data_IF_751671402651
#
_entry.id   IF_751671402651
#
_cell.length_a   1.000
_cell.length_b   1.000
_cell.length_c   1.000
_cell.angle_alpha   90.00
_cell.angle_beta   90.00
_cell.angle_gamma   90.00
#
_symmetry.space_group_name_H-M   'P 1'
#
loop_
_entity.id
_entity.type
_entity.pdbx_description
1 polymer ?
#
# COMPACT_ATOMS: atom_id res chain seq x y z
N UNK A 1 20.31 -22.34 -23.10
CA UNK A 1 20.24 -21.52 -21.78
C UNK A 1 20.20 -22.10 -20.41
N UNK A 2 20.73 -22.20 -19.40
CA UNK A 2 20.08 -23.24 -18.51
C UNK A 2 20.21 -21.83 -16.95
N UNK A 3 19.23 -22.50 -15.98
CA UNK A 3 19.34 -22.19 -14.54
C UNK A 3 18.40 -23.46 -13.79
N UNK A 4 18.76 -22.83 -12.71
CA UNK A 4 18.73 -24.02 -11.17
C UNK A 4 17.86 -23.12 -10.13
N UNK A 5 16.94 -23.04 -9.81
CA UNK A 5 16.63 -22.27 -8.85
C UNK A 5 15.78 -22.85 -7.63
N UNK A 6 15.73 -22.80 -6.53
CA UNK A 6 15.25 -23.52 -5.66
C UNK A 6 13.27 -23.22 -5.04
N UNK A 7 12.84 -24.04 -5.50
CA UNK A 7 10.90 -23.96 -5.69
C UNK A 7 10.94 -22.70 -4.80
N UNK A 8 11.05 -23.19 -3.24
CA UNK A 8 10.97 -21.79 -2.38
C UNK A 8 10.91 -20.43 -2.85
N UNK A 9 12.19 -20.31 -3.25
CA UNK A 9 12.41 -18.71 -3.88
C UNK A 9 12.03 -18.01 -4.98
N UNK A 10 12.00 -19.21 -6.01
CA UNK A 10 11.10 -19.25 -7.29
C UNK A 10 9.09 -19.05 -6.90
N UNK A 11 8.88 -19.56 -6.07
CA UNK A 11 7.32 -19.44 -5.94
C UNK A 11 6.99 -18.14 -5.15
N UNK A 12 8.18 -18.21 -4.06
CA UNK A 12 7.66 -16.85 -3.16
C UNK A 12 7.47 -15.14 -4.50
N UNK A 13 8.65 -15.40 -5.45
CA UNK A 13 8.93 -14.29 -5.89
C UNK A 13 7.98 -14.20 -7.23
N UNK A 14 7.73 -15.34 -7.94
CA UNK A 14 6.24 -15.66 -9.11
C UNK A 14 4.87 -14.84 -7.97
N UNK A 15 4.73 -15.04 -6.84
CA UNK A 15 3.58 -14.74 -5.97
C UNK A 15 3.15 -13.36 -6.29
N UNK A 16 4.28 -12.51 -5.99
CA UNK A 16 4.46 -10.98 -6.40
C UNK A 16 4.16 -10.87 -7.83
N UNK A 17 4.43 -11.27 -8.85
CA UNK A 17 4.82 -11.02 -10.39
C UNK A 17 3.24 -11.50 -10.83
N UNK A 18 2.67 -12.24 -9.96
CA UNK A 18 1.47 -13.01 -10.26
C UNK A 18 0.25 -12.13 -10.39
N UNK A 19 0.20 -11.08 -9.36
CA UNK A 19 -0.45 -9.92 -9.08
C UNK A 19 -0.89 -8.59 -9.77
N UNK A 20 0.63 -8.58 -10.63
CA UNK A 20 0.88 -7.20 -11.36
C UNK A 20 0.39 -8.02 -12.74
N UNK A 21 0.80 -9.20 -13.12
CA UNK A 21 0.41 -9.76 -14.59
C UNK A 21 -1.10 -10.07 -15.19
N UNK A 22 -1.50 -9.20 -15.36
CA UNK A 22 -2.80 -9.64 -15.50
C UNK A 22 -3.33 -10.77 -16.08
N UNK A 23 -4.56 -11.41 -15.91
CA UNK A 23 -4.81 -12.68 -16.85
C UNK A 23 -5.36 -12.21 -18.24
N UNK A 24 -5.91 -10.99 -18.48
CA UNK A 24 -6.38 -10.52 -19.75
C UNK A 24 -5.76 -9.11 -19.85
N UNK A 25 -4.97 -8.58 -21.07
CA UNK A 25 -5.08 -7.47 -21.36
C UNK A 25 -5.33 -6.96 -22.79
N UNK A 26 -6.03 -5.55 -22.98
CA UNK A 26 -6.10 -5.26 -24.47
C UNK A 26 -4.40 -5.58 -24.59
N UNK A 27 -3.45 -5.18 -24.18
CA UNK A 27 -2.11 -5.29 -24.70
C UNK A 27 -1.76 -6.94 -24.44
N UNK A 28 -2.21 -7.89 -25.64
CA UNK A 28 -1.75 -9.31 -25.10
C UNK A 28 -0.12 -9.83 -24.25
N UNK A 29 1.00 -8.47 -24.96
CA UNK A 29 2.09 -9.24 -24.39
C UNK A 29 2.00 -8.58 -22.99
N UNK A 30 1.62 -8.47 -21.84
CA UNK A 30 0.94 -8.01 -20.93
C UNK A 30 0.62 -8.74 -19.86
N UNK A 31 -0.09 -10.27 -20.68
CA UNK A 31 -0.19 -11.58 -20.03
C UNK A 31 1.13 -12.47 -19.88
N UNK A 32 2.28 -11.73 -20.43
CA UNK A 32 3.46 -12.64 -20.56
C UNK A 32 4.42 -12.34 -19.38
N UNK A 33 5.26 -13.61 -18.57
CA UNK A 33 6.19 -12.96 -17.78
C UNK A 33 7.28 -12.96 -18.71
N UNK A 34 8.25 -11.89 -18.31
CA UNK A 34 9.67 -11.83 -18.75
C UNK A 34 10.77 -12.48 -17.96
N UNK A 35 11.79 -12.98 -18.42
CA UNK A 35 12.35 -13.88 -17.54
C UNK A 35 14.21 -13.36 -18.59
N UNK A 36 15.02 -12.89 -17.52
CA UNK A 36 16.17 -12.33 -18.13
C UNK A 36 17.08 -13.54 -17.78
N UNK A 37 18.07 -14.14 -18.64
CA UNK A 37 19.54 -14.57 -17.55
C UNK A 37 20.68 -14.24 -18.22
N UNK A 38 21.46 -13.67 -16.83
CA UNK A 38 22.79 -12.79 -16.73
C UNK A 38 23.50 -13.87 -15.96
N UNK A 39 24.99 -14.12 -16.33
CA UNK A 39 25.73 -14.78 -15.92
C UNK A 39 25.95 -15.00 -14.35
N UNK A 40 25.51 -14.20 -13.54
CA UNK A 40 25.25 -14.37 -12.00
C UNK A 40 23.88 -14.44 -11.42
N UNK A 41 22.75 -14.30 -12.75
CA UNK A 41 21.38 -13.81 -11.99
C UNK A 41 20.37 -14.70 -13.08
N UNK A 42 18.90 -15.17 -12.25
CA UNK A 42 17.43 -15.05 -13.11
C UNK A 42 16.63 -13.40 -12.96
N UNK A 43 16.67 -12.94 -13.65
CA UNK A 43 15.86 -11.69 -13.59
C UNK A 43 14.25 -11.79 -14.09
N UNK A 44 13.25 -11.78 -13.57
CA UNK A 44 11.75 -12.37 -13.60
C UNK A 44 11.15 -10.87 -13.57
N UNK A 45 10.68 -10.24 -14.42
CA UNK A 45 10.06 -8.95 -14.39
C UNK A 45 8.59 -9.11 -15.44
N UNK A 46 7.48 -7.99 -14.76
CA UNK A 46 5.89 -8.17 -15.67
C UNK A 46 5.30 -6.85 -15.53
N UNK A 47 4.47 -6.71 -16.64
CA UNK A 47 3.93 -5.26 -16.18
C UNK A 47 2.64 -5.29 -16.38
N UNK A 48 1.67 -4.44 -15.91
CA UNK A 48 0.08 -4.53 -15.93
C UNK A 48 -0.03 -2.70 -17.07
N UNK A 49 0.88 -2.06 -17.47
CA UNK A 49 0.93 -0.52 -17.84
C UNK A 49 0.63 0.47 -16.91
N UNK A 50 0.56 0.03 -15.29
CA UNK A 50 0.05 0.84 -13.84
C UNK A 50 1.57 0.73 -13.06
N UNK A 51 1.70 -0.65 -13.25
CA UNK A 51 2.80 -1.08 -12.33
C UNK A 51 3.92 -1.81 -12.79
N UNK A 52 5.33 -1.54 -12.75
CA UNK A 52 6.34 -2.99 -13.50
C UNK A 52 6.48 -3.14 -12.15
N UNK A 53 7.15 -4.43 -12.22
CA UNK A 53 7.80 -4.90 -10.89
C UNK A 53 8.96 -5.59 -11.91
N UNK A 54 10.32 -5.66 -11.24
CA UNK A 54 11.53 -6.73 -11.64
C UNK A 54 11.95 -7.39 -10.22
N UNK A 55 12.09 -8.59 -10.10
CA UNK A 55 12.71 -9.44 -9.50
C UNK A 55 14.30 -9.89 -9.72
N UNK A 56 15.09 -9.82 -9.54
CA UNK A 56 16.45 -10.48 -9.25
C UNK A 56 17.32 -11.50 -8.61
N UNK A 57 16.77 -12.55 -8.83
CA UNK A 57 17.54 -13.95 -7.86
C UNK A 57 19.02 -13.90 -8.33
N UNK A 58 19.56 -13.61 -7.42
CA UNK A 58 21.34 -13.60 -7.41
C UNK A 58 21.55 -15.48 -7.60
N UNK A 59 21.82 -16.30 -8.67
CA UNK A 59 22.76 -17.71 -8.68
C UNK A 59 22.99 -17.71 -9.98
N UNK A 60 23.85 -18.68 -9.87
CA UNK A 60 24.65 -18.90 -11.05
C UNK A 60 23.93 -19.66 -12.44
N UNK A 61 24.23 -18.80 -13.71
CA UNK A 61 23.13 -19.34 -14.61
C UNK A 61 24.15 -20.05 -16.24
N UNK A 62 23.64 -20.61 -17.10
CA UNK A 62 24.76 -21.09 -17.93
C UNK A 62 23.99 -20.02 -19.50
N UNK A 63 24.50 -19.35 -19.88
CA UNK A 63 24.27 -18.52 -20.65
C UNK A 63 23.39 -17.10 -20.84
N UNK A 64 23.49 -16.40 -21.43
CA UNK A 64 22.60 -15.15 -21.33
C UNK A 64 21.55 -15.15 -22.16
N UNK A 65 20.21 -14.21 -22.62
CA UNK A 65 19.15 -14.44 -23.12
C UNK A 65 17.59 -13.86 -22.18
N UNK A 66 16.95 -13.08 -23.18
CA UNK A 66 15.59 -12.60 -22.82
C UNK A 66 14.68 -13.58 -23.11
N UNK A 67 13.19 -13.66 -22.42
CA UNK A 67 12.25 -14.77 -22.51
C UNK A 67 11.10 -14.46 -22.32
N UNK A 68 10.27 -14.34 -23.20
CA UNK A 68 8.90 -14.41 -22.35
C UNK A 68 8.15 -15.45 -22.60
N UNK A 69 7.16 -15.73 -21.51
CA UNK A 69 6.65 -16.73 -21.28
C UNK A 69 5.02 -16.60 -20.73
N UNK A 70 3.78 -17.35 -21.39
CA UNK A 70 2.36 -17.50 -20.56
C UNK A 70 2.80 -16.96 -19.08
N UNK A 71 2.39 -16.17 -18.65
CA UNK A 71 2.47 -15.67 -16.88
C UNK A 71 1.24 -17.16 -16.40
N UNK A 72 0.51 -17.07 -16.45
CA UNK A 72 -0.52 -17.40 -15.86
C UNK A 72 -0.26 -19.34 -15.61
N UNK A 73 0.03 -19.88 -16.67
CA UNK A 73 0.78 -21.28 -16.52
C UNK A 73 1.85 -21.52 -15.89
N UNK A 74 2.75 -20.62 -16.02
CA UNK A 74 4.46 -20.57 -15.61
C UNK A 74 3.93 -20.73 -14.09
N UNK A 75 3.19 -19.73 -13.78
CA UNK A 75 2.82 -19.53 -12.09
C UNK A 75 2.01 -20.68 -11.34
N UNK A 76 1.22 -21.46 -12.12
CA UNK A 76 0.53 -22.08 -11.89
C UNK A 76 1.55 -23.79 -11.67
N UNK A 77 1.96 -23.99 -12.78
CA UNK A 77 2.98 -25.29 -12.57
C UNK A 77 4.26 -24.87 -11.15
N UNK A 78 4.79 -23.34 -11.12
CA UNK A 78 5.64 -23.31 -9.75
C UNK A 78 5.01 -23.81 -8.60
N UNK A 79 4.01 -23.51 -8.49
CA UNK A 79 3.17 -23.55 -7.23
C UNK A 79 3.09 -25.14 -6.81
N UNK A 80 2.84 -25.72 -7.84
CA UNK A 80 2.70 -27.05 -7.94
C UNK A 80 3.12 -28.57 -8.48
N UNK A 81 4.89 -27.74 -8.74
CA UNK A 81 6.06 -28.70 -8.60
C UNK A 81 6.42 -29.78 -7.17
N UNK A 82 6.39 -31.17 -8.09
CA UNK A 82 6.91 -32.16 -6.75
C UNK A 82 7.94 -31.87 -6.27
N UNK A 83 9.36 -31.42 -6.74
CA UNK A 83 10.43 -31.16 -6.77
C UNK A 83 11.44 -30.00 -5.53
N UNK A 84 12.27 -30.08 -4.98
CA UNK A 84 12.75 -29.21 -4.03
C UNK A 84 13.72 -27.92 -4.88
N UNK A 85 13.92 -28.46 -6.11
CA UNK A 85 14.22 -27.50 -7.37
C UNK A 85 13.87 -27.60 -8.42
N UNK A 86 13.89 -26.34 -9.50
CA UNK A 86 13.25 -26.12 -10.23
C UNK A 86 14.23 -25.53 -11.70
N UNK A 87 14.74 -26.76 -12.63
CA UNK A 87 15.74 -26.43 -13.75
C UNK A 87 14.43 -25.97 -14.85
N UNK A 88 15.36 -24.97 -15.63
CA UNK A 88 14.32 -23.95 -16.26
C UNK A 88 15.84 -24.03 -17.72
N UNK A 89 15.08 -24.50 -18.99
CA UNK A 89 16.12 -24.81 -20.02
C UNK A 89 15.84 -23.93 -21.28
N UNK A 90 16.33 -23.20 -21.79
CA UNK A 90 15.67 -22.33 -22.60
C UNK A 90 16.62 -22.32 -24.26
N UNK A 91 15.71 -22.71 -24.63
CA UNK A 91 15.90 -23.44 -26.19
C UNK A 91 14.92 -22.98 -26.88
N UNK A 92 14.05 -23.74 -28.06
CA UNK A 92 13.10 -22.88 -29.12
C UNK A 92 11.88 -22.89 -28.42
N UNK A 93 11.94 -23.70 -26.85
CA UNK A 93 10.62 -24.02 -26.09
C UNK A 93 11.18 -23.69 -24.58
N UNK A 94 10.91 -23.29 -23.70
CA UNK A 94 11.17 -23.36 -22.12
C UNK A 94 10.81 -24.69 -21.53
N UNK A 95 11.82 -25.72 -21.84
CA UNK A 95 11.96 -27.19 -20.72
C UNK A 95 11.58 -26.55 -19.63
N UNK A 96 10.87 -26.82 -18.37
CA UNK A 96 10.63 -26.60 -17.08
C UNK A 96 10.81 -28.00 -16.57
N UNK A 97 11.24 -28.86 -15.52
CA UNK A 97 11.00 -29.54 -15.08
C UNK A 97 11.80 -29.58 -13.06
N UNK A 98 11.08 -30.47 -12.40
CA UNK A 98 11.54 -30.44 -11.26
C UNK A 98 10.83 -31.75 -10.48
N UNK A 99 11.74 -32.52 -9.75
CA UNK A 99 11.34 -33.71 -9.43
C UNK A 99 10.82 -34.97 -10.41
N UNK A 100 10.03 -35.28 -10.22
CA UNK A 100 9.47 -36.22 -11.23
C UNK A 100 8.88 -35.67 -12.61
N UNK A 101 8.15 -34.42 -12.06
CA UNK A 101 7.73 -33.60 -13.20
C UNK A 101 8.40 -32.87 -14.54
N UNK A 102 8.04 -33.42 -15.68
CA UNK A 102 8.69 -32.16 -17.01
C UNK A 102 7.79 -32.13 -17.74
N UNK A 103 8.01 -30.07 -18.33
CA UNK A 103 6.67 -30.17 -19.55
C UNK A 103 7.74 -29.19 -20.21
N UNK A 104 6.94 -28.62 -20.76
CA UNK A 104 7.27 -27.75 -21.76
C UNK A 104 6.57 -26.26 -22.36
N UNK A 105 6.66 -25.38 -22.56
CA UNK A 105 6.36 -24.12 -22.34
C UNK A 105 6.93 -23.11 -23.26
N UNK A 106 5.79 -22.59 -24.42
CA UNK A 106 5.99 -22.01 -25.53
C UNK A 106 6.61 -20.48 -25.52
N UNK A 107 7.70 -20.11 -26.29
CA UNK A 107 8.06 -18.56 -25.76
C UNK A 107 7.47 -17.78 -27.07
N UNK A 108 7.27 -16.63 -26.53
CA UNK A 108 6.94 -15.85 -27.14
C UNK A 108 8.11 -15.04 -27.82
N UNK A 109 7.93 -14.64 -28.91
CA UNK A 109 9.20 -13.12 -29.43
C UNK A 109 8.90 -11.97 -28.32
N UNK A 110 10.35 -11.42 -27.60
CA UNK A 110 10.27 -10.03 -26.81
C UNK A 110 10.02 -8.96 -27.81
N UNK A 111 9.94 -8.69 -29.20
CA UNK A 111 9.48 -7.44 -29.93
C UNK A 111 8.19 -7.24 -29.48
N UNK A 112 8.66 -5.82 -29.12
CA UNK A 112 6.94 -5.14 -28.71
C UNK A 112 6.63 -5.37 -27.27
N UNK A 113 7.40 -5.94 -26.54
CA UNK A 113 7.05 -5.77 -25.10
C UNK A 113 7.95 -4.96 -24.47
N UNK A 114 7.18 -4.22 -23.78
CA UNK A 114 7.54 -2.86 -23.36
C UNK A 114 9.30 -3.00 -22.70
N UNK A 115 9.91 -1.69 -22.81
CA UNK A 115 11.48 -1.80 -22.02
C UNK A 115 10.53 -0.91 -20.81
N UNK A 116 11.30 -1.75 -19.81
CA UNK A 116 10.96 -1.74 -18.29
C UNK A 116 12.42 -1.29 -17.41
N UNK A 117 11.92 0.45 -16.96
CA UNK A 117 12.61 1.46 -16.53
C UNK A 117 12.49 1.13 -15.26
N UNK A 118 13.77 0.82 -14.16
CA UNK A 118 13.69 0.77 -12.85
C UNK A 118 14.83 1.70 -11.91
N UNK A 119 14.72 2.58 -10.91
CA UNK A 119 15.63 3.09 -10.25
C UNK A 119 17.12 2.18 -9.35
N UNK A 120 18.36 2.79 -9.79
CA UNK A 120 19.43 2.00 -9.47
C UNK A 120 19.36 2.47 -7.36
N UNK A 121 20.24 1.84 -6.65
CA UNK A 121 20.27 2.12 -5.76
C UNK A 121 21.77 2.91 -5.10
N UNK A 122 22.48 2.72 -6.51
CA UNK A 122 23.92 4.01 -6.81
C UNK A 122 23.63 5.27 -6.64
N UNK A 123 22.35 5.81 -7.03
CA UNK A 123 22.19 6.92 -6.62
C UNK A 123 21.19 7.71 -7.77
N UNK A 124 20.76 9.19 -8.05
CA UNK A 124 20.00 9.31 -8.79
C UNK A 124 20.72 9.49 -10.20
N UNK A 125 20.13 8.93 -11.06
CA UNK A 125 20.17 8.91 -12.10
C UNK A 125 19.06 8.46 -13.49
N UNK A 126 19.42 9.15 -14.67
CA UNK A 126 18.40 8.69 -15.86
C UNK A 126 17.74 7.95 -16.26
N UNK A 127 16.28 7.31 -15.50
CA UNK A 127 15.36 8.26 -16.11
C UNK A 127 14.43 8.77 -14.52
N UNK A 128 15.40 8.40 -13.60
CA UNK A 128 14.88 9.05 -12.40
C UNK A 128 16.19 9.90 -11.48
N UNK A 129 16.16 11.09 -11.76
CA UNK A 129 16.66 12.34 -11.37
C UNK A 129 16.94 12.52 -10.13
N UNK A 130 15.30 12.05 -9.04
CA UNK A 130 15.39 12.58 -8.01
C UNK A 130 15.70 11.24 -7.21
N UNK A 131 16.22 11.33 -5.92
CA UNK A 131 16.04 9.96 -5.32
C UNK A 131 16.29 10.52 -3.38
N UNK A 132 15.81 9.46 -2.75
CA UNK A 132 15.59 9.28 -1.80
C UNK A 132 15.63 7.83 -1.05
N UNK A 133 16.41 8.07 0.30
CA UNK A 133 16.24 6.90 1.30
C UNK A 133 15.73 6.77 2.39
N UNK A 134 14.32 5.56 2.38
CA UNK A 134 13.77 5.74 3.69
C UNK A 134 13.81 4.81 4.42
N UNK A 135 13.48 4.09 5.83
CA UNK A 135 13.65 3.15 6.22
C UNK A 135 12.28 2.32 5.72
N UNK A 136 12.49 0.75 5.38
CA UNK A 136 10.97 0.39 5.05
C UNK A 136 9.78 0.56 5.60
N UNK A 137 9.70 0.05 6.98
CA UNK A 137 8.77 0.54 7.93
C UNK A 137 8.36 1.74 8.08
N UNK A 138 8.74 2.90 7.58
CA UNK A 138 8.30 4.38 8.32
C UNK A 138 7.67 4.26 6.47
N UNK A 139 8.40 3.97 5.32
CA UNK A 139 7.51 4.04 4.18
C UNK A 139 5.95 3.06 4.46
N UNK A 140 6.20 2.31 5.08
CA UNK A 140 5.02 1.42 4.95
C UNK A 140 4.22 1.77 6.13
N UNK A 141 4.51 2.31 7.30
CA UNK A 141 3.33 3.29 7.97
C UNK A 141 2.89 4.51 6.94
N UNK A 142 3.69 5.16 6.72
CA UNK A 142 3.35 6.21 5.66
C UNK A 142 1.94 5.85 4.75
N UNK A 143 2.08 4.89 4.24
CA UNK A 143 1.40 4.78 2.65
C UNK A 143 0.10 3.82 3.41
N UNK A 144 0.68 2.75 4.11
CA UNK A 144 -0.70 1.86 5.09
C UNK A 144 -1.59 3.20 5.83
N UNK A 145 -1.11 4.02 6.64
CA UNK A 145 -1.90 4.77 7.34
C UNK A 145 -2.62 5.02 6.76
N UNK A 146 -3.03 5.92 5.40
CA UNK A 146 -3.74 6.84 4.99
C UNK A 146 -4.48 6.13 3.57
N UNK A 147 -3.71 4.88 3.35
CA UNK A 147 -4.45 4.09 2.11
C UNK A 147 -5.82 4.12 2.28
N UNK A 148 -6.17 3.62 3.31
CA UNK A 148 -7.80 3.47 3.81
C UNK A 148 -8.63 5.05 3.11
N UNK A 149 -8.39 6.31 3.08
CA UNK A 149 -8.75 7.29 2.72
C UNK A 149 -9.00 7.99 1.77
N UNK A 150 -8.34 7.16 0.86
CA UNK A 150 -8.28 7.14 -0.98
C UNK A 150 -9.84 6.67 -0.90
N UNK A 151 -10.35 7.38 -2.00
CA UNK A 151 -11.95 7.57 -2.65
C UNK A 151 -11.58 5.64 -3.68
N UNK A 152 -12.67 5.07 -3.89
CA UNK A 152 -13.07 3.95 -4.51
C UNK A 152 -13.78 4.88 -5.65
N UNK A 153 -14.78 5.62 -5.75
CA UNK A 153 -15.77 6.14 -6.54
C UNK A 153 -15.39 7.31 -7.56
N UNK A 154 -15.85 7.31 -8.65
CA UNK A 154 -15.42 7.59 -9.57
C UNK A 154 -15.42 9.94 -9.56
N UNK A 155 -16.10 10.12 -9.09
CA UNK A 155 -16.62 11.79 -9.13
C UNK A 155 -15.49 12.58 -9.04
N UNK A 156 -14.30 12.24 -8.41
CA UNK A 156 -13.20 12.47 -8.87
C UNK A 156 -11.85 11.62 -9.10
N UNK A 157 -11.31 11.78 -9.85
CA UNK A 157 -10.20 11.09 -10.26
C UNK A 157 -9.21 10.90 -9.23
N UNK A 158 -8.60 12.34 -8.85
CA UNK A 158 -7.39 12.28 -8.45
C UNK A 158 -7.76 11.95 -6.82
N UNK A 159 -8.87 12.14 -5.97
CA UNK A 159 -9.18 11.73 -4.74
C UNK A 159 -8.63 9.55 -5.04
N UNK A 160 -8.81 9.07 -6.04
CA UNK A 160 -8.59 7.55 -6.15
C UNK A 160 -6.83 7.46 -5.82
N UNK A 161 -5.82 8.51 -5.48
CA UNK A 161 -4.62 8.61 -4.95
C UNK A 161 -4.63 8.89 -3.85
N UNK A 162 -3.00 8.74 -3.53
CA UNK A 162 -2.68 8.96 -2.26
C UNK A 162 -1.26 10.04 -2.68
N UNK A 163 -1.55 10.78 -1.95
CA UNK A 163 -0.36 12.03 -2.46
C UNK A 163 0.74 11.98 -1.82
N UNK A 164 1.85 12.20 -2.05
CA UNK A 164 3.14 11.88 -1.35
C UNK A 164 3.82 13.22 -1.48
N UNK A 165 4.06 14.58 -1.00
CA UNK A 165 4.85 15.20 -0.72
C UNK A 165 6.15 15.17 0.37
N UNK A 166 7.22 15.82 -0.75
CA UNK A 166 8.41 15.49 -0.39
C UNK A 166 9.22 16.65 -0.16
N UNK A 167 9.51 16.95 0.80
CA UNK A 167 10.08 18.48 1.37
C UNK A 167 10.89 18.37 2.58
N UNK A 168 11.79 19.18 2.73
CA UNK A 168 13.06 20.03 3.74
C UNK A 168 12.39 19.21 5.12
N UNK A 169 10.90 19.79 5.18
CA UNK A 169 10.51 18.98 6.45
C UNK A 169 9.67 17.42 6.65
N UNK A 170 9.78 16.53 5.68
CA UNK A 170 9.93 15.65 5.66
C UNK A 170 9.24 15.14 4.20
N UNK A 171 8.64 13.67 4.70
CA UNK A 171 7.68 12.79 3.76
C UNK A 171 6.31 13.29 4.37
N UNK A 172 5.25 13.79 3.89
CA UNK A 172 4.09 13.46 4.12
C UNK A 172 2.91 12.77 2.72
N UNK A 173 2.51 11.88 3.40
CA UNK A 173 1.31 11.14 2.70
C UNK A 173 -0.17 11.73 3.17
N UNK A 174 -1.05 11.76 2.28
CA UNK A 174 -2.09 11.82 2.47
C UNK A 174 -3.07 11.38 1.19
N UNK A 175 -4.36 11.00 1.83
CA UNK A 175 -5.80 10.34 0.82
C UNK A 175 -6.93 10.93 1.66
N UNK A 176 -8.20 11.12 0.55
CA UNK A 176 -8.74 11.60 1.06
C UNK A 176 -9.91 11.23 0.47
N UNK A 177 -11.59 11.07 0.59
CA UNK A 177 -12.64 10.96 0.03
C UNK A 177 -13.70 11.86 -0.32
N UNK A 178 -13.37 12.91 0.48
CA UNK A 178 -14.01 13.96 0.46
C UNK A 178 -15.04 13.93 1.78
N UNK A 179 -15.08 13.19 2.45
CA UNK A 179 -15.64 12.44 3.99
C UNK A 179 -15.11 12.08 5.01
N UNK A 180 -13.69 12.23 4.67
CA UNK A 180 -12.57 11.59 5.27
C UNK A 180 -10.85 12.28 5.10
N UNK A 181 -9.93 12.57 5.89
CA UNK A 181 -8.87 12.51 5.09
C UNK A 181 -8.12 11.79 6.38
N UNK A 182 -6.77 11.31 5.29
CA UNK A 182 -5.65 10.75 6.48
C UNK A 182 -4.38 11.29 6.13
N UNK A 183 -3.64 11.85 7.79
CA UNK A 183 -2.59 12.15 6.96
C UNK A 183 -1.32 11.32 7.54
N UNK A 184 -0.05 11.33 7.24
CA UNK A 184 0.89 10.48 7.74
C UNK A 184 2.16 11.48 7.90
N UNK A 185 2.98 11.94 8.51
CA UNK A 185 4.35 12.92 8.61
C UNK A 185 5.44 12.13 8.94
N UNK A 186 6.14 11.81 8.05
CA UNK A 186 7.97 10.93 8.42
C UNK A 186 8.38 12.28 8.61
N UNK A 187 9.29 12.63 9.58
CA UNK A 187 9.87 13.65 10.26
C UNK A 187 11.32 13.78 9.74
N UNK A 188 11.33 13.15 8.56
CA UNK A 188 12.95 12.83 7.69
C UNK A 188 13.21 13.32 6.68
N UNK A 189 14.06 14.48 6.53
CA UNK A 189 14.25 15.57 5.66
C UNK A 189 14.42 15.07 4.24
N UNK A 190 13.88 16.00 3.15
CA UNK A 190 13.84 14.95 1.58
C UNK A 190 14.83 15.85 1.15
N UNK A 191 15.59 15.09 -0.17
CA UNK A 191 16.59 16.08 -0.89
C UNK A 191 16.24 17.19 -1.63
N UNK A 192 14.72 16.78 -1.85
CA UNK A 192 13.97 17.37 -2.71
C UNK A 192 12.82 18.26 -2.22
N UNK A 193 11.41 18.92 -3.70
CA UNK A 193 11.13 19.49 -3.10
C UNK A 193 9.82 19.44 -4.01
N UNK A 194 8.73 18.22 -3.81
CA UNK A 194 7.88 17.66 -5.07
C UNK A 194 6.61 16.87 -4.44
N UNK A 195 5.67 17.21 -5.16
CA UNK A 195 4.27 16.57 -4.80
C UNK A 195 3.65 15.74 -6.22
N UNK A 196 3.54 14.39 -5.91
CA UNK A 196 3.12 13.58 -6.82
C UNK A 196 1.72 12.73 -6.13
N UNK A 197 0.74 12.07 -7.22
CA UNK A 197 -0.21 11.44 -6.63
C UNK A 197 -0.01 9.96 -6.84
N UNK A 198 0.19 8.73 -6.33
CA UNK A 198 0.54 7.39 -6.94
C UNK A 198 -1.11 6.99 -6.77
N UNK A 199 -1.90 6.29 -7.81
CA UNK A 199 -2.87 5.28 -7.55
C UNK A 199 -2.98 4.67 -6.20
N UNK A 200 -3.85 4.24 -5.80
CA UNK A 200 -4.57 3.89 -4.53
C UNK A 200 -4.28 2.50 -4.46
N UNK A 201 -4.34 1.52 -6.13
CA UNK A 201 -3.82 0.43 -6.23
C UNK A 201 -2.63 0.06 -6.46
N UNK A 202 -2.16 1.00 -6.75
CA UNK A 202 -0.26 0.98 -7.01
C UNK A 202 -0.01 1.02 -5.44
N UNK A 203 -0.40 1.78 -4.66
CA UNK A 203 -0.37 1.96 -3.30
C UNK A 203 -0.14 0.63 -2.45
N UNK A 204 -1.22 -0.22 -2.52
CA UNK A 204 -1.76 -1.87 -2.25
C UNK A 204 -0.77 -2.55 -2.86
N UNK A 205 -0.11 -2.49 -3.64
CA UNK A 205 1.09 -3.10 -4.29
C UNK A 205 2.09 -3.29 -3.58
N UNK A 206 2.94 -2.11 -3.45
CA UNK A 206 3.94 -1.09 -2.70
C UNK A 206 4.02 -1.17 -1.44
N UNK A 207 2.73 -1.55 -0.58
CA UNK A 207 2.72 -2.22 0.79
C UNK A 207 2.83 -3.19 1.00
N UNK A 208 2.43 -4.25 0.02
CA UNK A 208 2.91 -5.44 -0.19
C UNK A 208 4.62 -5.94 -0.02
N UNK A 209 4.76 -4.94 -1.14
CA UNK A 209 6.26 -4.99 -1.06
C UNK A 209 7.04 -4.78 -0.05
N UNK A 210 6.74 -3.92 0.30
CA UNK A 210 7.37 -3.59 1.84
C UNK A 210 7.11 -4.03 2.83
N UNK A 211 5.82 -5.27 3.43
CA UNK A 211 5.65 -5.91 3.95
C UNK A 211 6.28 -7.47 3.64
N UNK A 212 6.88 -7.83 2.64
CA UNK A 212 7.81 -8.97 2.56
C UNK A 212 9.24 -8.20 2.84
N UNK A 213 9.83 -6.94 3.12
CA UNK A 213 11.24 -6.72 3.13
C UNK A 213 11.34 -7.03 4.67
N UNK A 214 10.67 -6.76 5.17
CA UNK A 214 11.07 -6.52 7.02
C UNK A 214 11.72 -5.12 7.04
N UNK A 215 12.82 -5.32 8.16
CA UNK A 215 13.63 -4.17 8.07
C UNK A 215 14.72 -4.06 7.38
N UNK A 216 15.00 -2.57 7.05
CA UNK A 216 15.55 -2.28 6.20
C UNK A 216 16.01 -0.72 5.91
N UNK A 217 16.63 -0.13 4.78
CA UNK A 217 16.38 0.93 4.03
C UNK A 217 15.58 0.47 1.82
N UNK A 218 14.73 1.69 1.65
CA UNK A 218 14.04 1.13 0.47
C UNK A 218 14.62 2.89 -0.36
N UNK A 219 14.96 2.96 -1.57
CA UNK A 219 14.76 3.79 -2.31
C UNK A 219 13.83 4.19 -3.06
N UNK A 220 13.26 5.68 -2.78
CA UNK A 220 12.45 6.38 -3.86
C UNK A 220 12.96 6.58 -4.44
N UNK A 221 12.14 7.06 -5.83
CA UNK A 221 12.82 8.03 -7.15
C UNK A 221 11.94 8.23 -8.22
N UNK A 222 12.14 9.40 -8.31
CA UNK A 222 11.13 10.25 -9.10
C UNK A 222 11.44 10.24 -10.42
N UNK A 223 10.68 9.71 -11.53
CA UNK A 223 10.85 10.28 -13.27
C UNK A 223 9.76 10.81 -13.37
N UNK A 224 9.86 11.03 -14.67
CA UNK A 224 8.85 11.81 -16.03
C UNK A 224 7.29 10.86 -15.68
N UNK A 225 6.55 11.42 -14.86
CA UNK A 225 5.04 10.19 -14.82
C UNK A 225 5.49 9.86 -14.01
N UNK A 226 6.01 9.05 -12.90
CA UNK A 226 7.15 7.49 -12.67
C UNK A 226 7.18 7.72 -11.15
N UNK A 227 7.03 6.97 -10.07
CA UNK A 227 7.75 6.79 -9.32
C UNK A 227 8.46 5.47 -9.12
N UNK A 228 9.28 5.19 -8.93
CA UNK A 228 10.26 4.02 -8.96
C UNK A 228 10.60 3.75 -7.09
N UNK A 229 10.37 2.43 -7.06
CA UNK A 229 10.90 1.78 -5.81
C UNK A 229 12.50 0.28 -6.24
N UNK A 230 13.08 1.03 -5.24
CA UNK A 230 14.29 -0.53 -5.47
C UNK A 230 15.05 -0.60 -3.65
N UNK A 231 14.88 -1.60 -4.01
CA UNK A 231 15.37 -2.41 -2.76
C UNK A 231 16.74 -2.75 -2.32
N UNK A 232 17.52 -2.31 -1.33
CA UNK A 232 18.43 -3.18 -0.65
C UNK A 232 18.36 -4.43 -0.70
N UNK A 233 19.37 -5.28 -1.65
CA UNK A 233 19.17 -6.56 -1.56
C UNK A 233 19.87 -7.01 -0.44
N UNK A 234 18.98 -7.20 0.83
CA UNK A 234 19.13 -7.98 1.63
C UNK A 234 18.34 -7.87 3.32
N UNK A 235 17.98 -8.44 3.76
CA UNK A 235 17.27 -8.69 5.19
C UNK A 235 15.36 -9.34 5.17
N UNK A 236 15.22 -10.24 4.26
CA UNK A 236 14.05 -10.40 4.61
C UNK A 236 12.91 -11.14 3.70
N UNK A 237 12.51 -12.76 3.45
CA UNK A 237 12.58 -13.42 4.20
C UNK A 237 13.23 -14.41 4.66
N UNK A 238 13.63 -14.80 5.62
CA UNK A 238 14.60 -16.08 5.79
C UNK A 238 14.17 -17.30 5.55
N UNK A 239 14.92 -17.72 4.53
CA UNK A 239 16.02 -19.05 3.93
C UNK A 239 16.30 -19.42 2.76
N UNK A 240 16.01 -19.22 1.69
CA UNK A 240 16.97 -19.18 0.34
C UNK A 240 17.51 -18.41 -0.73
N UNK A 241 17.28 -17.23 -0.41
CA UNK A 241 17.66 -16.30 -1.51
C UNK A 241 17.92 -14.41 -1.73
N UNK A 242 18.92 -14.05 -1.96
CA UNK A 242 19.59 -12.75 -1.94
C UNK A 242 18.14 -12.21 -3.06
N UNK A 243 17.27 -11.79 -3.24
CA UNK A 243 16.43 -10.76 -3.93
C UNK A 243 16.62 -9.60 -3.88
N UNK A 244 16.62 -9.12 -5.23
CA UNK A 244 16.84 -7.33 -5.59
C UNK A 244 15.36 -7.15 -6.23
N UNK A 245 14.74 -6.72 -5.62
CA UNK A 245 13.21 -6.16 -5.90
C UNK A 245 13.11 -4.62 -6.82
N UNK A 246 12.68 -4.54 -7.77
CA UNK A 246 12.52 -3.56 -8.38
C UNK A 246 11.04 -2.91 -8.44
N UNK A 247 10.62 -1.82 -8.49
CA UNK A 247 8.81 -1.67 -8.30
C UNK A 247 9.17 -0.31 -9.82
N UNK A 248 8.35 -0.14 -10.12
CA UNK A 248 8.02 1.44 -11.06
C UNK A 248 6.40 1.38 -10.76
N UNK A 249 5.58 2.90 -10.90
CA UNK A 249 4.09 2.81 -10.38
C UNK A 249 4.19 3.63 -11.30
N UNK A 250 3.00 4.24 -12.22
CA UNK A 250 3.13 5.48 -12.89
C UNK A 250 1.97 6.28 -11.81
N UNK A 251 2.17 7.79 -11.82
CA UNK A 251 1.81 8.91 -11.11
C UNK A 251 0.64 9.16 -12.16
N UNK A 252 -0.45 10.02 -11.09
CA UNK A 252 -1.88 10.26 -11.59
C UNK A 252 -1.64 11.72 -12.11
N UNK A 253 -1.92 11.94 -13.09
CA UNK A 253 -1.64 13.62 -13.71
C UNK A 253 -3.19 14.45 -12.44
N UNK A 254 -2.84 15.63 -12.26
CA UNK A 254 -3.42 16.98 -11.82
C UNK A 254 -2.75 17.01 -10.54
N UNK A 255 -3.87 17.78 -9.82
CA UNK A 255 -3.42 18.74 -8.35
C UNK A 255 -4.11 17.80 -7.74
N UNK A 256 -3.73 17.25 -6.46
CA UNK A 256 -4.61 17.17 -5.48
C UNK A 256 -5.30 18.24 -4.29
N UNK A 257 -6.60 18.71 -4.12
CA UNK A 257 -7.11 19.98 -3.21
C UNK A 257 -6.26 19.75 -2.20
N UNK A 258 -6.18 21.53 -1.81
CA UNK A 258 -5.41 21.75 -0.60
C UNK A 258 -6.17 21.11 0.64
N UNK A 259 -5.89 20.64 1.03
CA UNK A 259 -6.50 19.78 2.13
C UNK A 259 -6.10 20.10 3.58
N UNK A 260 -5.51 21.37 3.95
CA UNK A 260 -5.36 21.72 4.86
C UNK A 260 -5.77 22.71 5.28
N UNK A 261 -6.78 23.36 4.45
CA UNK A 261 -7.87 24.32 4.79
C UNK A 261 -9.55 23.04 5.38
N UNK A 262 -9.27 22.07 5.46
CA UNK A 262 -10.39 21.18 5.97
C UNK A 262 -9.79 21.03 7.56
N UNK A 263 -9.10 20.87 7.43
CA UNK A 263 -8.33 20.59 9.01
C UNK A 263 -8.41 21.79 9.77
N UNK A 264 -9.64 21.71 11.10
CA UNK A 264 -9.80 22.34 12.00
C UNK A 264 -8.90 23.10 13.04
N UNK A 265 -8.41 24.18 13.57
CA UNK A 265 -7.88 24.83 14.18
C UNK A 265 -7.98 24.74 15.60
N UNK A 266 -9.47 24.76 15.94
CA UNK A 266 -10.04 25.14 17.01
C UNK A 266 -11.02 23.85 17.57
N UNK A 267 -10.85 23.55 18.71
CA UNK A 267 -11.60 22.01 19.51
C UNK A 267 -11.83 22.23 20.50
N UNK A 268 -13.13 22.83 20.98
CA UNK A 268 -13.76 23.33 22.22
C UNK A 268 -14.13 21.94 23.12
N UNK A 269 -14.07 20.49 22.60
CA UNK A 269 -13.83 19.33 22.95
C UNK A 269 -13.19 18.36 22.67
N UNK A 270 -12.27 17.84 23.55
CA UNK A 270 -11.21 17.19 23.23
C UNK A 270 -11.53 15.49 24.07
N UNK A 271 -11.15 14.54 23.44
CA UNK A 271 -11.64 13.48 24.35
C UNK A 271 -10.62 12.02 24.39
N UNK A 272 -10.04 12.01 25.01
CA UNK A 272 -9.05 10.77 25.13
C UNK A 272 -8.91 9.58 25.44
N UNK A 273 -8.93 8.78 24.73
CA UNK A 273 -9.31 7.00 25.32
C UNK A 273 -8.37 6.21 24.83
N UNK A 274 -8.83 4.82 25.59
CA UNK A 274 -8.20 3.75 24.53
C UNK A 274 -8.92 3.06 24.15
N UNK A 275 -8.03 3.30 22.74
CA UNK A 275 -8.27 3.15 20.94
C UNK A 275 -8.74 1.83 20.88
N UNK A 276 -7.95 0.38 21.42
CA UNK A 276 -8.95 -0.73 21.49
C UNK A 276 -10.51 -0.98 22.12
N UNK A 277 -10.55 -0.34 23.67
CA UNK A 277 -12.01 -0.41 24.16
C UNK A 277 -13.07 0.66 23.30
N UNK A 278 -12.43 1.82 22.89
CA UNK A 278 -13.24 2.51 21.95
C UNK A 278 -13.75 1.76 20.47
N UNK A 279 -12.83 1.05 20.01
CA UNK A 279 -13.49 0.83 18.65
C UNK A 279 -13.69 -0.64 18.68
N UNK A 280 -13.82 -1.09 19.69
CA UNK A 280 -14.58 -2.83 19.97
C UNK A 280 -15.91 -2.19 20.43
N UNK A 281 -16.46 -1.29 21.23
CA UNK A 281 -17.80 -0.45 21.11
C UNK A 281 -18.37 0.01 19.91
N UNK A 282 -17.29 0.22 19.25
CA UNK A 282 -18.39 0.95 17.84
C UNK A 282 -18.12 0.22 17.12
N UNK A 283 -17.58 -1.13 16.96
CA UNK A 283 -17.80 -2.44 16.27
C UNK A 283 -18.79 -2.66 17.01
N UNK A 284 -19.24 -3.19 18.00
CA UNK A 284 -20.81 -3.91 18.29
C UNK A 284 -22.36 -2.74 18.36
N UNK A 285 -22.00 -1.16 18.20
CA UNK A 285 -22.93 -0.06 18.36
C UNK A 285 -23.08 -0.57 17.08
N UNK A 286 -22.57 -0.60 16.15
CA UNK A 286 -22.32 -0.35 14.38
C UNK A 286 -23.28 -1.43 13.66
N UNK A 287 -22.94 -2.38 14.65
CA UNK A 287 -23.74 -3.72 14.26
C UNK A 287 -25.57 -3.42 13.87
N UNK A 288 -25.79 -2.51 14.92
CA UNK A 288 -27.31 -2.12 14.90
C UNK A 288 -27.08 -0.62 13.88
N UNK A 289 -26.66 -0.07 13.55
CA UNK A 289 -26.90 0.99 12.88
C UNK A 289 -27.42 0.88 10.91
N UNK A 290 -28.03 1.78 10.86
CA UNK A 290 -28.57 1.73 9.16
C UNK A 290 -27.77 1.22 8.56
N UNK A 291 -28.13 0.75 7.63
CA UNK A 291 -27.41 0.07 6.43
C UNK A 291 -26.98 0.37 4.88
N UNK A 292 -27.88 1.83 5.17
CA UNK A 292 -27.08 3.17 4.09
C UNK A 292 -26.16 4.05 4.41
N UNK A 293 -26.29 4.68 6.15
CA UNK A 293 -25.65 5.82 6.38
C UNK A 293 -24.50 5.17 7.38
N UNK A 294 -24.65 4.00 8.09
CA UNK A 294 -23.70 3.47 9.17
C UNK A 294 -23.59 4.50 10.51
N UNK A 295 -25.21 5.48 10.25
CA UNK A 295 -24.73 6.31 11.74
C UNK A 295 -25.04 5.74 13.29
N UNK A 296 -23.62 6.63 13.59
CA UNK A 296 -23.77 6.43 14.95
C UNK A 296 -23.38 7.81 15.82
N UNK A 297 -24.33 7.81 16.89
CA UNK A 297 -24.53 9.05 17.83
C UNK A 297 -23.48 8.63 19.07
N UNK A 298 -22.74 9.98 19.26
CA UNK A 298 -21.91 10.03 20.39
C UNK A 298 -22.21 11.63 21.28
N UNK A 299 -22.45 10.82 22.58
CA UNK A 299 -22.72 11.66 23.55
C UNK A 299 -21.44 11.95 24.74
N UNK A 300 -20.76 13.01 24.76
CA UNK A 300 -19.51 13.23 25.43
C UNK A 300 -20.38 13.84 26.32
N UNK A 301 -19.99 13.19 27.96
CA UNK A 301 -20.34 13.67 28.65
C UNK A 301 -19.80 13.43 30.28
N UNK A 302 -19.96 13.78 31.43
CA UNK A 302 -19.45 13.25 32.54
C UNK A 302 -18.46 11.82 32.55
N UNK A 303 -16.70 12.12 32.12
CA UNK A 303 -15.89 11.72 31.92
C UNK A 303 -16.47 10.29 31.24
N UNK A 304 -17.40 10.00 30.31
CA UNK A 304 -17.82 9.11 29.01
C UNK A 304 -18.43 9.70 27.95
N UNK A 305 -18.18 8.58 27.11
CA UNK A 305 -18.98 8.78 26.10
C UNK A 305 -20.20 7.72 25.60
N UNK A 306 -21.38 8.20 25.24
CA UNK A 306 -22.43 7.04 24.91
C UNK A 306 -21.80 6.94 23.51
N UNK A 307 -22.25 5.81 22.72
CA UNK A 307 -22.07 5.29 21.72
C UNK A 307 -23.85 5.02 21.46
N UNK A 308 -24.74 5.19 20.29
CA UNK A 308 -26.00 5.10 20.21
C UNK A 308 -25.81 4.53 18.68
N UNK A 309 -26.69 3.53 18.11
CA UNK A 309 -27.35 3.33 17.17
C UNK A 309 -28.79 2.85 16.72
N UNK A 310 -29.45 2.81 15.76
CA UNK A 310 -30.67 2.54 15.40
C UNK A 310 -30.30 2.36 14.23
N UNK A 311 -31.48 1.22 14.02
CA UNK A 311 -31.48 0.81 12.61
C UNK A 311 -32.66 -0.30 12.05
N UNK A 312 -32.69 -1.04 11.18
CA UNK A 312 -33.58 -2.34 11.27
C UNK A 312 -33.81 -3.26 11.96
N UNK A 313 -32.54 -3.61 12.22
CA UNK A 313 -32.85 -4.74 13.86
C UNK A 313 -32.77 -4.23 14.73
N UNK A 314 -32.60 -2.73 15.18
CA UNK A 314 -33.03 -2.60 16.42
C UNK A 314 -32.19 -1.44 17.30
N UNK A 315 -31.99 -1.40 18.10
CA UNK A 315 -31.43 -0.37 18.91
C UNK A 315 -30.35 -0.86 19.73
N UNK A 316 -29.50 -0.10 19.86
CA UNK A 316 -28.02 -0.64 20.73
C UNK A 316 -27.21 0.79 21.15
N UNK A 317 -26.59 0.59 22.54
CA UNK A 317 -25.95 1.44 23.03
C UNK A 317 -25.19 1.06 24.36
N UNK A 318 -23.79 1.82 24.18
CA UNK A 318 -23.13 1.45 25.15
C UNK A 318 -21.76 2.91 24.97
N UNK A 319 -21.58 2.52 26.85
CA UNK A 319 -20.88 4.00 27.58
C UNK A 319 -19.42 3.60 27.39
N UNK A 320 -18.75 4.27 27.11
CA UNK A 320 -16.92 3.80 27.02
C UNK A 320 -16.62 5.07 27.85
N UNK A 321 -15.49 4.77 29.34
CA UNK A 321 -14.99 5.72 30.15
C UNK A 321 -13.66 7.01 28.95
N UNK A 322 -14.14 8.02 29.31
CA UNK A 322 -13.17 8.74 28.49
C UNK A 322 -12.71 9.94 29.52
N UNK A 323 -11.59 10.59 29.03
CA UNK A 323 -10.96 11.77 29.65
C UNK A 323 -11.30 13.21 28.92
N UNK A 324 -12.06 14.11 29.38
CA UNK A 324 -12.73 15.00 28.72
C UNK A 324 -11.99 16.33 29.17
N UNK A 325 -11.90 17.17 28.00
CA UNK A 325 -11.41 18.43 28.23
C UNK A 325 -12.50 19.51 27.47
N UNK A 326 -13.35 20.10 27.79
CA UNK A 326 -14.92 20.75 27.05
C UNK A 326 -16.00 20.57 27.61
N UNK A 327 -16.66 21.07 27.06
CA UNK A 327 -18.37 21.04 26.89
C UNK A 327 -18.75 19.97 26.64
N UNK A 328 -19.76 19.51 26.95
CA UNK A 328 -20.52 18.64 26.51
C UNK A 328 -20.99 18.32 25.20
N UNK A 329 -20.83 17.54 24.50
CA UNK A 329 -21.18 17.72 22.82
C UNK A 329 -21.37 16.20 22.26
N UNK A 330 -22.89 16.54 21.39
CA UNK A 330 -23.50 15.35 20.66
C UNK A 330 -23.29 15.20 19.55
N UNK A 331 -22.67 14.20 19.04
CA UNK A 331 -22.53 14.64 17.06
C UNK A 331 -22.78 13.14 16.57
N UNK A 332 -22.62 13.20 15.13
CA UNK A 332 -23.41 12.03 14.61
C UNK A 332 -22.20 11.33 13.20
N UNK A 333 -21.39 10.15 13.22
CA UNK A 333 -20.84 10.08 12.92
C UNK A 333 -20.95 8.65 11.48
N UNK A 334 -20.76 8.35 10.65
CA UNK A 334 -20.81 7.20 9.31
C UNK A 334 -19.44 5.95 10.50
N UNK A 335 -19.48 5.31 11.32
CA UNK A 335 -19.23 4.38 11.83
C UNK A 335 -18.22 3.60 11.18
N UNK A 336 -18.08 3.35 10.54
CA UNK A 336 -17.00 2.70 9.41
C UNK A 336 -15.89 3.74 8.75
N UNK A 337 -16.41 5.37 8.80
CA UNK A 337 -15.34 6.10 8.52
C UNK A 337 -14.53 6.24 10.13
N UNK A 338 -14.73 6.18 11.08
CA UNK A 338 -14.24 6.44 12.62
C UNK A 338 -13.54 5.11 12.52
N UNK A 339 -14.08 4.13 12.54
CA UNK A 339 -13.51 2.52 12.69
C UNK A 339 -12.18 2.91 11.79
N UNK A 340 -12.07 3.21 10.55
CA UNK A 340 -11.05 3.02 9.77
C UNK A 340 -10.03 4.35 10.35
N UNK A 341 -10.26 5.18 10.91
CA UNK A 341 -9.73 6.28 10.95
C UNK A 341 -9.02 5.79 11.99
N UNK A 342 -9.65 5.00 13.23
CA UNK A 342 -9.19 4.53 14.33
C UNK A 342 -8.21 3.50 14.04
N UNK A 343 -8.55 2.78 13.12
CA UNK A 343 -7.22 1.54 12.30
C UNK A 343 -6.20 1.59 12.71
N UNK A 344 -5.06 2.37 12.18
CA UNK A 344 -3.58 2.55 12.25
C UNK A 344 -3.37 3.33 13.99
N UNK A 345 -4.09 3.60 14.89
CA UNK A 345 -3.64 3.47 16.30
C UNK A 345 -3.58 2.26 17.44
N UNK A 346 -2.93 2.59 17.99
CA UNK A 346 -3.43 1.65 18.91
C UNK A 346 -2.54 2.27 20.34
N UNK A 347 -3.08 1.60 21.65
CA UNK A 347 -2.97 2.63 23.23
C UNK A 347 -4.13 3.52 23.38
N UNK A 348 -3.29 4.54 23.50
CA UNK A 348 -4.28 6.19 23.92
C UNK A 348 -4.36 7.05 22.17
N UNK A 349 -5.27 7.65 22.18
CA UNK A 349 -5.93 8.29 21.17
C UNK A 349 -6.96 9.62 21.56
N UNK A 350 -6.86 10.86 21.21
CA UNK A 350 -7.41 11.90 21.58
C UNK A 350 -8.36 12.44 19.99
N UNK A 351 -9.71 12.03 20.11
CA UNK A 351 -10.22 13.01 19.63
C UNK A 351 -10.93 14.61 19.49
N UNK A 352 -10.56 15.46 18.71
CA UNK A 352 -10.57 16.56 18.74
C UNK A 352 -12.33 17.31 18.29
N UNK A 353 -12.95 17.63 19.14
CA UNK A 353 -14.37 18.00 18.02
C UNK A 353 -14.21 19.52 18.36
N UNK A 354 -14.90 19.98 16.75
CA UNK A 354 -15.30 21.63 16.13
C UNK A 354 -16.31 21.50 16.86
N UNK A 355 -17.27 21.15 16.71
CA UNK A 355 -18.88 21.25 17.08
C UNK A 355 -19.84 19.81 16.56
N UNK A 356 -20.89 20.03 16.44
CA UNK A 356 -21.79 19.09 16.14
C UNK A 356 -21.53 19.10 14.48
N UNK A 357 -21.89 19.62 13.50
CA UNK A 357 -21.35 19.36 12.08
C UNK A 357 -19.86 19.73 11.50
N UNK A 358 -19.36 19.69 12.58
CA UNK A 358 -17.83 20.42 11.83
C UNK A 358 -17.05 19.18 11.99
N UNK A 359 -16.06 19.08 10.45
CA UNK A 359 -14.67 17.95 10.76
C UNK A 359 -14.21 18.13 12.00
N UNK A 360 -14.10 16.31 12.44
CA UNK A 360 -13.42 16.11 13.79
C UNK A 360 -11.60 15.87 13.47
N UNK A 361 -10.78 15.73 14.61
CA UNK A 361 -9.89 15.24 14.31
C UNK A 361 -9.43 14.01 15.40
N UNK A 362 -8.48 13.14 14.87
CA UNK A 362 -8.21 11.89 15.27
C UNK A 362 -6.53 12.03 15.46
N UNK A 363 -6.23 12.16 16.83
CA UNK A 363 -4.49 12.01 16.53
C UNK A 363 -4.17 10.91 17.82
N UNK A 364 -3.11 10.03 17.35
CA UNK A 364 -2.94 9.43 19.11
C UNK A 364 -2.47 10.49 20.31
N UNK A 365 -2.45 9.71 21.30
CA UNK A 365 -2.20 10.45 22.26
C UNK A 365 -0.60 10.66 22.60
N UNK A 366 0.16 9.68 22.82
CA UNK A 366 1.61 9.88 22.84
C UNK A 366 2.53 9.15 21.74
N UNK A 367 2.04 7.60 21.34
CA UNK A 367 2.57 6.65 20.72
C UNK A 367 2.62 6.31 19.40
N UNK A 368 2.23 7.52 18.32
CA UNK A 368 2.14 7.15 17.05
C UNK A 368 2.11 8.70 16.43
N UNK A 369 3.24 8.93 16.65
CA UNK A 369 3.84 10.17 16.26
C UNK A 369 3.30 10.58 14.33
N UNK A 370 2.96 11.41 13.82
CA UNK A 370 2.96 11.99 13.03
C UNK A 370 1.61 10.93 11.50
N UNK A 371 0.70 10.79 12.46
CA UNK A 371 -0.59 9.88 12.27
C UNK A 371 -1.72 11.38 12.14
N UNK A 372 -2.46 11.36 11.46
CA UNK A 372 -3.49 11.99 11.87
C UNK A 372 -5.00 11.84 10.63
N UNK A 373 -6.04 12.34 11.38
CA UNK A 373 -7.32 11.63 10.40
C UNK A 373 -8.66 12.85 10.88
N UNK A 374 -9.22 13.25 9.37
CA UNK A 374 -10.00 14.12 10.05
C UNK A 374 -11.48 12.90 9.52
N UNK A 375 -12.61 13.15 10.53
CA UNK A 375 -13.80 12.37 9.82
C UNK A 375 -14.79 13.46 9.65
N UNK A 376 -15.67 13.68 8.98
CA UNK A 376 -17.02 14.78 8.80
C UNK A 376 -18.10 14.22 9.32
N UNK A 377 -18.70 14.63 10.00
CA UNK A 377 -19.99 14.31 10.89
C UNK A 377 -20.90 13.68 10.11
N UNK A 378 -21.98 13.63 10.22
CA UNK A 378 -23.27 13.50 9.36
C UNK A 378 -23.97 14.42 9.73
N UNK A 379 -24.63 15.15 8.86
CA UNK A 379 -25.73 16.69 9.16
C UNK A 379 -26.61 15.69 9.38
N UNK A 380 -27.38 16.39 10.30
CA UNK A 380 -28.50 15.91 10.62
C UNK A 380 -30.07 16.30 10.28
#
# INVERSE_FOLDING_TARGET
MKVKVPKTLLTEHVALLERVIPTRSSNPLFTYLGLALTPDALVLFGTNGEVDLEVRLELPTEGEGRFLVPAQPFFQLVKSLPGDQVELDFGAELSLSSGSFSTRLSLAPDEGYPELFFPSLEGPAEPYPLQTLLPVEELLKALSHVRYAASNEEYRAIFRGVQLEFSEGGLRSVASDGYRLALYRLAKPQPFAKKVVVPARSVDEMVRVLKGMGEGEVALALGPGVLGLATSGSQGAAATGKGQLRMAVRLMEGEFPDYERVIPKEFPLKAAFDVEAFREALRRVSVLSDRQNHRVDLLFEEGRVLLSAEGDYGKGQEEVPVRLEGLPLAVAYNARYLLEALSPLSGQAVLLLSGPTSPSLVRPGEAAEGYQAVVVPLRV
#
